data_IF_444098490818
#
_entry.id   IF_444098490818
#
_cell.length_a   1.000
_cell.length_b   1.000
_cell.length_c   1.000
_cell.angle_alpha   90.00
_cell.angle_beta   90.00
_cell.angle_gamma   90.00
#
_symmetry.space_group_name_H-M   'P 1'
#
loop_
_entity.id
_entity.type
_entity.pdbx_description
1 polymer ?
#
# COMPACT_ATOMS: atom_id res chain seq x y z
N UNK A 1 14.27 -34.92 39.82
CA UNK A 1 13.01 -34.55 40.57
C UNK A 1 12.72 -33.76 39.35
N UNK A 2 12.79 -34.15 38.47
CA UNK A 2 11.11 -34.03 37.69
C UNK A 2 10.10 -32.87 37.59
N UNK A 3 10.09 -32.06 36.62
CA UNK A 3 8.89 -32.56 35.24
C UNK A 3 8.98 -31.64 33.80
N UNK A 4 9.42 -32.10 32.93
CA UNK A 4 8.69 -31.79 31.94
C UNK A 4 7.28 -31.10 31.77
N UNK A 5 7.16 -30.07 30.80
CA UNK A 5 5.81 -29.98 30.35
C UNK A 5 6.15 -29.86 28.85
N UNK A 6 5.69 -30.46 27.71
CA UNK A 6 5.74 -30.67 26.34
C UNK A 6 4.16 -29.58 26.14
N UNK A 7 4.16 -28.95 25.47
CA UNK A 7 2.64 -29.10 24.96
C UNK A 7 2.43 -29.32 23.08
N UNK A 8 1.94 -30.19 22.90
CA UNK A 8 1.44 -30.87 21.31
C UNK A 8 0.63 -29.99 21.02
N UNK A 9 1.11 -30.02 19.36
CA UNK A 9 0.51 -29.89 18.44
C UNK A 9 -0.75 -30.72 18.68
N UNK A 10 -2.35 -30.15 18.45
CA UNK A 10 -3.50 -30.56 18.46
C UNK A 10 -4.08 -30.28 16.52
N UNK A 11 -3.60 -31.90 15.99
CA UNK A 11 -4.25 -31.78 14.38
C UNK A 11 -5.24 -32.62 14.60
N UNK A 12 -6.73 -31.71 13.91
CA UNK A 12 -7.97 -32.41 14.35
C UNK A 12 -8.25 -32.86 13.03
N UNK A 13 -8.29 -34.51 13.37
CA UNK A 13 -8.60 -35.28 11.64
C UNK A 13 -10.13 -35.37 12.07
N UNK A 14 -10.78 -35.03 10.69
CA UNK A 14 -12.28 -35.29 10.70
C UNK A 14 -12.53 -37.08 10.49
N UNK A 15 -12.91 -37.76 11.28
CA UNK A 15 -13.46 -39.05 10.87
C UNK A 15 -15.07 -38.45 10.95
N UNK A 16 -15.60 -39.37 10.70
CA UNK A 16 -17.11 -39.27 10.48
C UNK A 16 -17.19 -41.15 11.20
N UNK A 17 -18.59 -40.53 12.00
CA UNK A 17 -19.09 -41.96 12.44
C UNK A 17 -20.37 -41.68 12.00
N UNK A 18 -20.94 -43.09 11.36
CA UNK A 18 -22.49 -42.95 11.34
C UNK A 18 -23.86 -43.41 12.43
N UNK A 19 -24.78 -42.58 12.48
CA UNK A 19 -26.19 -43.22 12.74
C UNK A 19 -26.46 -42.86 14.06
N UNK A 20 -27.80 -42.61 15.04
CA UNK A 20 -28.38 -42.77 15.75
C UNK A 20 -29.57 -41.95 15.14
N UNK A 21 -30.82 -42.58 14.58
CA UNK A 21 -32.41 -41.85 14.79
C UNK A 21 -32.67 -40.67 15.65
N UNK A 22 -33.62 -40.18 14.67
CA UNK A 22 -35.01 -39.42 14.58
C UNK A 22 -35.20 -38.64 15.93
N UNK A 23 -35.04 -37.38 16.67
CA UNK A 23 -36.31 -36.34 16.87
C UNK A 23 -36.70 -35.74 16.53
N UNK A 24 -37.81 -35.25 16.56
CA UNK A 24 -38.23 -34.59 15.91
C UNK A 24 -38.00 -32.77 15.63
N UNK A 25 -37.44 -32.81 14.38
CA UNK A 25 -36.91 -31.35 13.74
C UNK A 25 -37.54 -30.55 14.27
N UNK A 26 -37.32 -29.36 15.05
CA UNK A 26 -37.46 -28.13 15.87
C UNK A 26 -37.85 -27.37 14.73
N UNK A 27 -38.93 -26.93 14.34
CA UNK A 27 -39.05 -25.80 13.01
C UNK A 27 -38.99 -24.65 13.12
N UNK A 28 -38.20 -24.42 14.26
CA UNK A 28 -37.64 -22.65 15.07
C UNK A 28 -36.86 -22.32 14.26
N UNK A 29 -35.89 -22.47 13.47
CA UNK A 29 -34.96 -21.75 13.38
C UNK A 29 -35.11 -20.85 11.97
N UNK A 30 -36.92 -20.41 12.09
CA UNK A 30 -37.02 -18.75 11.37
C UNK A 30 -35.98 -18.41 11.16
N UNK A 31 -34.68 -18.10 10.13
CA UNK A 31 -34.20 -17.21 9.49
C UNK A 31 -34.57 -16.11 9.35
N UNK A 32 -34.19 -15.22 10.44
CA UNK A 32 -35.02 -13.59 10.88
C UNK A 32 -34.49 -13.13 9.92
N UNK A 33 -34.68 -12.44 8.74
CA UNK A 33 -34.29 -11.42 7.72
C UNK A 33 -33.51 -10.66 8.48
N UNK A 34 -31.91 -10.38 8.21
CA UNK A 34 -31.26 -9.06 8.91
C UNK A 34 -31.97 -8.13 8.92
N UNK A 35 -31.94 -7.34 9.77
CA UNK A 35 -32.27 -5.96 10.54
C UNK A 35 -31.50 -5.11 9.79
N UNK A 36 -32.57 -4.09 9.38
CA UNK A 36 -31.63 -2.87 8.51
C UNK A 36 -30.64 -2.60 9.35
N UNK A 37 -30.65 -2.51 10.34
CA UNK A 37 -29.57 -2.36 11.27
C UNK A 37 -28.11 -3.09 11.17
N UNK A 38 -28.53 -4.42 11.27
CA UNK A 38 -27.37 -5.57 10.95
C UNK A 38 -26.90 -5.12 9.29
N UNK A 39 -27.56 -4.63 8.62
CA UNK A 39 -27.25 -4.57 7.50
C UNK A 39 -25.90 -3.45 6.93
N UNK A 40 -26.69 -2.12 7.87
CA UNK A 40 -25.89 -1.17 7.63
C UNK A 40 -24.52 -1.30 8.60
N UNK A 41 -24.23 -1.95 9.63
CA UNK A 41 -23.39 -2.20 10.47
C UNK A 41 -22.50 -3.20 10.03
N UNK A 42 -23.17 -4.06 8.93
CA UNK A 42 -21.62 -5.20 8.43
C UNK A 42 -21.15 -3.83 7.11
N UNK A 43 -21.93 -3.31 6.06
CA UNK A 43 -21.40 -2.76 5.57
C UNK A 43 -20.46 -1.60 5.62
N UNK A 44 -20.64 -0.59 7.06
CA UNK A 44 -20.07 0.30 7.88
C UNK A 44 -18.84 -0.44 8.26
N UNK A 45 -18.56 -1.62 8.82
CA UNK A 45 -17.31 -2.46 8.71
C UNK A 45 -16.77 -2.73 7.93
N UNK A 46 -17.50 -3.08 6.78
CA UNK A 46 -16.91 -3.38 5.42
C UNK A 46 -16.08 -2.14 4.85
N UNK A 47 -16.44 -1.30 5.07
CA UNK A 47 -15.95 0.01 3.96
C UNK A 47 -15.01 0.26 5.35
N UNK A 48 -14.70 0.46 6.77
CA UNK A 48 -13.99 0.76 7.12
C UNK A 48 -12.86 0.09 6.87
N UNK A 49 -13.13 -0.88 6.70
CA UNK A 49 -11.73 -2.50 6.73
C UNK A 49 -11.26 -2.29 5.39
N UNK A 50 -11.66 -1.91 4.14
CA UNK A 50 -11.21 -1.62 2.64
C UNK A 50 -10.65 -0.11 2.60
N UNK A 51 -11.21 0.81 3.12
CA UNK A 51 -10.33 1.88 3.56
C UNK A 51 -9.15 1.85 4.52
N UNK A 52 -9.22 1.06 5.46
CA UNK A 52 -7.73 1.36 6.43
C UNK A 52 -6.55 0.13 6.03
N UNK A 53 -7.08 -0.98 4.69
CA UNK A 53 -5.99 -1.67 3.78
C UNK A 53 -6.15 -1.00 2.77
N UNK A 54 -6.07 0.34 2.21
CA UNK A 54 -5.08 1.22 1.20
C UNK A 54 -5.94 0.76 -0.12
N UNK A 55 -7.64 0.52 0.16
CA UNK A 55 -8.32 0.96 -0.92
C UNK A 55 -8.40 2.46 -1.70
N UNK A 56 -8.65 2.51 -2.95
CA UNK A 56 -8.54 3.84 -3.35
C UNK A 56 -9.94 4.09 -2.95
N UNK A 57 -10.78 5.75 -3.28
CA UNK A 57 -12.08 5.65 -2.82
C UNK A 57 -12.81 5.86 -3.97
N UNK A 58 -12.32 5.31 -5.10
CA UNK A 58 -13.13 5.04 -6.40
C UNK A 58 -13.75 3.85 -6.08
N UNK A 59 -12.71 2.97 -5.85
CA UNK A 59 -12.73 1.36 -5.69
C UNK A 59 -13.71 1.10 -4.48
N UNK A 60 -13.48 1.64 -3.36
CA UNK A 60 -14.23 1.59 -2.06
C UNK A 60 -15.54 1.90 -2.65
N UNK A 61 -16.15 2.71 -3.07
CA UNK A 61 -17.13 3.19 -3.40
C UNK A 61 -18.13 2.04 -4.14
N UNK A 62 -17.22 1.97 -5.14
CA UNK A 62 -18.04 1.25 -6.02
C UNK A 62 -18.18 -0.26 -5.37
N UNK A 63 -17.01 -0.66 -4.44
CA UNK A 63 -17.71 -2.05 -3.72
C UNK A 63 -18.35 -1.93 -3.16
N UNK A 64 -18.70 -0.80 -2.49
CA UNK A 64 -19.57 -0.86 -1.27
C UNK A 64 -20.91 -1.05 -1.71
N UNK A 65 -21.14 0.28 -3.00
CA UNK A 65 -22.35 0.29 -3.89
C UNK A 65 -23.00 -1.30 -4.12
N UNK A 66 -22.46 -1.34 -4.48
CA UNK A 66 -22.22 -3.42 -5.08
C UNK A 66 -23.01 -3.94 -3.74
N UNK A 67 -22.20 -4.16 -2.42
CA UNK A 67 -22.21 -4.89 -1.39
C UNK A 67 -23.81 -4.58 -0.62
N UNK A 68 -23.84 -3.05 -1.08
CA UNK A 68 -25.00 -2.30 -0.84
C UNK A 68 -26.38 -3.08 -1.07
N UNK A 69 -26.10 -2.54 -2.69
CA UNK A 69 -27.51 -3.42 -3.57
C UNK A 69 -27.63 -5.05 -3.16
N UNK A 70 -26.79 -6.14 -3.15
CA UNK A 70 -27.23 -6.90 -2.88
C UNK A 70 -27.67 -7.14 -1.72
N UNK A 71 -27.42 -6.92 -0.73
CA UNK A 71 -28.21 -6.71 0.83
C UNK A 71 -29.20 -5.80 0.52
N UNK A 72 -29.99 -5.40 -0.75
CA UNK A 72 -31.55 -4.30 -0.68
C UNK A 72 -31.12 -3.45 -0.10
N UNK A 73 -29.83 -2.55 -0.20
CA UNK A 73 -29.82 -1.51 0.24
C UNK A 73 -29.42 -1.16 -1.07
N UNK A 74 -30.01 0.86 -0.89
CA UNK A 74 -29.83 1.80 -1.58
C UNK A 74 -28.32 2.83 -0.76
N UNK A 75 -27.38 2.74 -1.57
CA UNK A 75 -26.17 2.91 -0.87
C UNK A 75 -25.42 4.42 -1.37
N UNK A 76 -25.44 5.54 -1.05
CA UNK A 76 -24.02 6.67 -1.62
C UNK A 76 -23.32 7.15 -0.36
N UNK A 77 -21.70 6.52 -0.80
CA UNK A 77 -20.45 6.34 -0.38
C UNK A 77 -19.67 7.66 -1.19
N UNK A 78 -19.25 8.32 -0.43
CA UNK A 78 -18.19 9.07 -0.16
C UNK A 78 -17.01 8.85 0.19
N UNK A 79 -16.07 8.36 0.11
CA UNK A 79 -14.49 7.96 0.42
C UNK A 79 -13.43 9.18 0.27
N UNK A 80 -12.80 9.97 1.19
CA UNK A 80 -11.87 10.42 0.95
C UNK A 80 -10.32 9.98 2.19
N UNK A 81 -9.51 9.96 2.45
CA UNK A 81 -8.31 9.47 3.26
C UNK A 81 -8.48 10.01 4.32
N UNK A 82 -8.72 10.66 5.36
CA UNK A 82 -9.32 10.39 6.41
C UNK A 82 -10.41 10.62 6.62
N UNK A 83 -11.61 10.19 6.03
CA UNK A 83 -13.25 10.14 6.62
C UNK A 83 -14.08 9.29 5.65
N UNK A 84 -14.98 8.62 5.70
CA UNK A 84 -16.10 7.78 4.91
C UNK A 84 -17.43 8.49 5.20
N UNK A 85 -18.34 8.99 4.54
CA UNK A 85 -19.93 9.14 4.51
C UNK A 85 -20.07 7.97 3.81
N UNK A 86 -21.33 7.55 5.06
CA UNK A 86 -22.11 6.70 3.87
C UNK A 86 -23.64 7.26 4.03
N UNK A 87 -24.30 7.55 2.98
CA UNK A 87 -25.70 7.45 3.32
C UNK A 87 -26.57 6.47 2.75
N UNK A 88 -27.29 5.74 3.47
CA UNK A 88 -28.16 4.27 3.45
C UNK A 88 -29.44 4.72 3.69
N UNK A 89 -30.28 3.82 2.30
CA UNK A 89 -32.08 3.82 2.30
C UNK A 89 -32.25 2.45 2.08
N UNK A 90 -33.14 1.31 3.10
CA UNK A 90 -33.65 0.60 3.00
C UNK A 90 -34.18 0.21 1.37
N UNK A 91 -33.70 -0.40 0.49
CA UNK A 91 -34.46 -0.46 -0.57
C UNK A 91 -36.09 -1.44 -0.41
N UNK A 92 -36.13 -1.51 0.21
CA UNK A 92 -38.01 -2.41 0.58
C UNK A 92 -38.66 -2.19 1.66
N UNK A 93 -38.12 -0.98 1.75
CA UNK A 93 -38.82 0.25 2.34
C UNK A 93 -40.19 1.04 1.95
N UNK A 94 -41.16 0.27 2.05
CA UNK A 94 -42.34 0.70 1.87
C UNK A 94 -42.49 2.56 1.87
N UNK A 95 -42.31 2.92 1.09
CA UNK A 95 -42.76 4.69 0.96
C UNK A 95 -44.21 5.45 1.16
N UNK A 96 -44.43 4.97 1.99
CA UNK A 96 -45.71 5.80 1.65
C UNK A 96 -46.36 7.12 0.82
N UNK A 97 -47.04 7.28 0.06
CA UNK A 97 -47.27 8.04 -1.09
C UNK A 97 -47.08 9.05 -0.48
N UNK A 98 -46.13 10.27 -0.80
CA UNK A 98 -45.71 11.69 -0.51
C UNK A 98 -44.66 11.55 0.68
N UNK A 99 -43.97 10.26 1.40
CA UNK A 99 -43.34 10.67 2.82
C UNK A 99 -42.13 10.44 1.89
N UNK A 100 -40.58 11.34 2.42
CA UNK A 100 -39.31 10.58 1.91
C UNK A 100 -38.52 9.06 2.60
N UNK A 101 -38.59 8.52 1.49
CA UNK A 101 -38.20 7.35 2.35
C UNK A 101 -36.70 7.78 3.46
N UNK A 102 -36.86 7.05 4.99
CA UNK A 102 -35.94 7.17 5.94
C UNK A 102 -34.44 7.12 5.39
N UNK A 103 -33.95 7.78 5.54
CA UNK A 103 -32.34 8.21 5.19
C UNK A 103 -31.66 8.07 6.36
N UNK A 104 -30.08 6.79 6.27
CA UNK A 104 -29.67 6.98 7.30
C UNK A 104 -28.26 7.44 7.10
N UNK A 105 -27.49 8.31 7.26
CA UNK A 105 -26.45 8.91 7.06
C UNK A 105 -25.58 8.70 8.01
N UNK A 106 -24.05 7.92 7.83
CA UNK A 106 -23.45 7.61 8.96
C UNK A 106 -21.58 8.89 8.24
N UNK A 107 -21.02 9.26 9.46
CA UNK A 107 -19.92 9.95 9.36
C UNK A 107 -18.89 9.06 10.16
N UNK A 108 -17.70 8.60 9.40
CA UNK A 108 -16.65 8.01 10.07
C UNK A 108 -15.72 8.82 9.82
N UNK A 109 -14.96 8.84 10.97
CA UNK A 109 -13.59 9.64 10.77
C UNK A 109 -12.56 8.27 10.91
N UNK A 110 -11.38 8.30 10.23
CA UNK A 110 -10.79 7.23 9.66
C UNK A 110 -9.68 7.82 9.39
N UNK A 111 -7.86 7.10 10.21
CA UNK A 111 -6.65 7.65 9.63
C UNK A 111 -6.67 7.16 7.99
N UNK A 112 -5.58 7.76 7.50
CA UNK A 112 -5.32 7.23 6.06
C UNK A 112 -4.46 5.73 6.03
N UNK A 113 -5.79 5.10 5.67
CA UNK A 113 -5.04 3.67 5.34
C UNK A 113 -3.69 2.86 4.20
N UNK A 114 -3.15 2.43 5.19
CA UNK A 114 -1.76 1.83 4.71
C UNK A 114 -2.51 0.60 3.99
N UNK A 115 -1.46 -0.14 2.92
CA UNK A 115 -1.63 -1.01 1.90
C UNK A 115 -1.47 -2.01 2.89
N UNK A 116 -2.43 -3.15 3.28
CA UNK A 116 -2.16 -4.24 3.70
C UNK A 116 -3.44 -5.46 2.55
N UNK A 117 -2.09 -6.25 1.91
CA UNK A 117 -2.62 -7.37 1.09
C UNK A 117 -3.31 -8.55 1.27
N UNK A 118 -2.89 -8.73 2.39
CA UNK A 118 -3.12 -10.09 3.25
C UNK A 118 -5.10 -9.80 3.86
N UNK A 119 -4.82 -8.68 4.44
CA UNK A 119 -5.79 -7.94 5.16
C UNK A 119 -7.41 -7.86 4.07
N UNK A 120 -6.74 -7.17 3.07
CA UNK A 120 -7.60 -6.98 2.35
C UNK A 120 -8.21 -7.78 1.43
N UNK A 121 -7.71 -9.05 1.26
CA UNK A 121 -7.60 -10.16 0.36
C UNK A 121 -9.08 -10.85 1.62
N UNK A 122 -8.99 -10.89 2.94
CA UNK A 122 -9.20 -11.58 3.80
C UNK A 122 -10.56 -10.66 3.71
N UNK A 123 -10.51 -9.35 3.79
CA UNK A 123 -12.01 -8.66 3.79
C UNK A 123 -12.93 -9.11 2.46
N UNK A 124 -12.27 -9.17 1.45
CA UNK A 124 -13.24 -9.65 0.22
C UNK A 124 -14.00 -10.83 0.59
N UNK A 125 -12.86 -11.70 0.85
CA UNK A 125 -12.98 -13.42 0.97
C UNK A 125 -14.64 -13.36 1.98
N UNK A 126 -14.33 -12.43 3.36
CA UNK A 126 -15.85 -12.42 4.07
C UNK A 126 -16.75 -11.74 3.62
N UNK A 127 -16.65 -10.75 2.69
CA UNK A 127 -17.76 -10.13 1.82
C UNK A 127 -18.25 -10.70 1.23
N UNK A 128 -17.68 -11.85 0.62
CA UNK A 128 -18.18 -12.65 -0.68
C UNK A 128 -18.78 -14.15 0.14
N UNK A 129 -18.67 -14.37 1.13
CA UNK A 129 -19.05 -15.55 2.31
C UNK A 129 -20.23 -14.94 2.57
N UNK A 130 -20.43 -13.78 3.07
CA UNK A 130 -21.91 -13.17 3.56
C UNK A 130 -22.47 -13.26 2.57
N UNK A 131 -22.31 -12.45 1.22
CA UNK A 131 -23.22 -12.37 -0.03
C UNK A 131 -23.86 -13.99 -0.27
N UNK A 132 -22.87 -14.61 -0.50
CA UNK A 132 -23.23 -16.12 -0.41
C UNK A 132 -24.01 -16.69 0.12
N UNK A 133 -24.07 -16.12 1.18
CA UNK A 133 -25.18 -16.55 2.56
C UNK A 133 -24.73 -18.01 3.47
N UNK A 134 -23.46 -18.07 3.16
CA UNK A 134 -22.65 -18.71 3.80
C UNK A 134 -22.38 -18.51 5.26
N UNK A 135 -22.24 -17.29 5.04
CA UNK A 135 -21.84 -16.40 7.02
C UNK A 135 -23.03 -15.66 6.98
N UNK A 136 -23.75 -15.49 8.57
CA UNK A 136 -24.26 -14.29 8.48
C UNK A 136 -24.03 -13.19 8.65
N UNK A 137 -24.85 -11.69 8.61
CA UNK A 137 -23.90 -10.33 8.58
C UNK A 137 -23.11 -10.33 9.96
N UNK A 138 -23.66 -11.22 11.33
CA UNK A 138 -23.26 -10.29 12.32
C UNK A 138 -22.18 -11.23 12.47
N UNK A 139 -21.66 -12.14 12.28
CA UNK A 139 -20.22 -13.45 11.76
C UNK A 139 -19.27 -12.51 10.75
N UNK A 140 -19.56 -12.01 10.36
CA UNK A 140 -19.08 -11.40 9.38
C UNK A 140 -18.99 -9.92 9.50
N UNK A 141 -19.45 -9.64 9.81
CA UNK A 141 -18.93 -7.91 10.98
C UNK A 141 -18.10 -8.59 12.03
N UNK A 142 -18.31 -9.75 12.70
CA UNK A 142 -17.23 -10.05 13.91
C UNK A 142 -15.74 -10.39 12.92
N UNK A 143 -16.16 -11.09 12.55
CA UNK A 143 -14.69 -11.49 11.24
C UNK A 143 -13.88 -10.12 10.82
N UNK A 144 -14.57 -9.14 10.38
CA UNK A 144 -14.07 -7.58 9.66
C UNK A 144 -13.14 -7.15 10.99
N UNK A 145 -13.57 -7.14 12.59
CA UNK A 145 -13.30 -6.54 13.36
C UNK A 145 -11.76 -7.54 14.21
N UNK A 146 -11.98 -8.62 13.82
CA UNK A 146 -10.91 -9.45 14.18
C UNK A 146 -9.65 -9.05 13.51
N UNK A 147 -9.75 -8.85 12.16
CA UNK A 147 -8.70 -8.71 11.07
C UNK A 147 -7.93 -7.21 11.83
N UNK A 148 -8.64 -6.51 12.54
CA UNK A 148 -7.84 -4.98 13.18
C UNK A 148 -6.61 -5.42 14.46
N UNK A 149 -6.62 -6.91 14.41
CA UNK A 149 -5.29 -7.53 15.42
C UNK A 149 -4.32 -7.19 15.13
N UNK A 150 -3.18 -6.58 16.18
CA UNK A 150 -1.82 -5.53 16.16
C UNK A 150 -0.89 -7.36 15.59
N UNK A 151 0.00 -6.82 14.48
CA UNK A 151 0.93 -8.13 14.31
C UNK A 151 1.77 -8.61 14.69
N UNK A 152 2.22 -9.39 14.93
CA UNK A 152 3.04 -10.23 16.08
C UNK A 152 4.37 -9.56 15.75
N UNK A 153 5.05 -9.98 16.74
CA UNK A 153 6.75 -9.29 16.62
C UNK A 153 7.67 -10.00 15.80
N UNK A 154 7.31 -11.06 15.62
CA UNK A 154 8.33 -11.97 14.34
C UNK A 154 7.94 -11.38 13.04
N UNK A 155 6.63 -10.33 12.45
CA UNK A 155 5.76 -10.13 11.55
C UNK A 155 6.72 -8.31 11.67
N UNK A 156 6.31 -8.11 12.21
CA UNK A 156 7.29 -5.95 13.42
C UNK A 156 8.75 -6.79 12.59
N UNK A 157 9.17 -7.63 13.24
CA UNK A 157 10.90 -7.70 13.16
C UNK A 157 11.59 -7.97 11.56
N UNK A 158 9.95 -8.23 10.19
CA UNK A 158 10.67 -8.90 9.53
C UNK A 158 10.42 -7.82 8.26
N UNK A 159 9.43 -6.75 8.77
CA UNK A 159 8.96 -5.70 8.45
C UNK A 159 10.25 -4.62 8.50
N UNK A 160 10.69 -4.59 9.90
CA UNK A 160 11.84 -3.69 10.04
C UNK A 160 13.04 -4.14 8.60
N UNK A 161 13.36 -5.31 8.73
CA UNK A 161 14.01 -6.16 7.92
C UNK A 161 14.54 -5.33 6.49
N UNK A 162 12.70 -5.46 6.13
CA UNK A 162 12.06 -5.24 4.69
C UNK A 162 12.76 -3.87 4.22
N UNK A 163 12.81 -3.41 5.78
CA UNK A 163 13.46 -1.86 5.28
C UNK A 163 14.66 -1.82 4.73
N UNK A 164 15.54 -2.28 5.08
CA UNK A 164 16.88 -2.75 5.15
C UNK A 164 16.99 -3.60 3.36
N UNK A 165 16.17 -4.46 3.23
CA UNK A 165 16.50 -4.98 1.90
C UNK A 165 16.09 -3.96 0.96
N UNK A 166 14.27 -3.61 0.61
CA UNK A 166 14.33 -2.49 -0.26
C UNK A 166 15.32 -1.26 -0.52
N UNK A 167 16.16 -0.36 0.70
CA UNK A 167 16.76 0.34 0.64
C UNK A 167 18.03 -0.39 -0.20
N UNK A 168 18.67 -1.90 0.44
CA UNK A 168 20.07 -2.18 -0.69
C UNK A 168 19.28 -2.47 -2.02
N UNK A 169 17.98 -2.80 -2.02
CA UNK A 169 17.98 -3.30 -3.38
C UNK A 169 17.66 -2.28 -4.65
N UNK A 170 17.27 -0.74 -3.78
CA UNK A 170 17.30 0.50 -5.06
C UNK A 170 18.67 1.46 -4.88
N UNK A 171 19.27 1.11 -4.41
CA UNK A 171 20.70 1.32 -4.19
C UNK A 171 21.31 0.83 -5.04
N UNK A 172 20.98 -0.94 -5.28
CA UNK A 172 21.44 -1.73 -6.37
C UNK A 172 21.16 -1.30 -7.53
N UNK A 173 19.70 -1.09 -7.79
CA UNK A 173 19.25 -0.67 -9.13
C UNK A 173 19.68 0.51 -9.55
N UNK A 174 19.80 1.47 -8.81
CA UNK A 174 20.47 2.65 -9.22
C UNK A 174 22.04 2.89 -9.59
N UNK A 175 22.22 1.37 -9.47
CA UNK A 175 23.64 1.07 -9.64
C UNK A 175 25.03 1.65 -9.39
N UNK A 176 25.11 2.07 -8.06
CA UNK A 176 25.66 2.17 -7.20
C UNK A 176 27.01 1.14 -6.86
N UNK A 177 27.70 1.56 -5.82
CA UNK A 177 28.92 0.81 -5.68
C UNK A 177 28.22 -0.54 -3.78
N UNK A 178 29.44 -1.27 -4.00
CA UNK A 178 28.81 -1.81 -2.82
C UNK A 178 28.85 -1.08 -1.50
N UNK A 179 29.71 -0.15 -1.11
CA UNK A 179 29.55 0.41 -0.16
C UNK A 179 28.41 1.20 0.18
N UNK A 180 27.38 1.55 -1.19
CA UNK A 180 26.35 2.57 -1.17
C UNK A 180 25.37 1.72 -0.62
N UNK A 181 25.21 0.56 -0.75
CA UNK A 181 24.25 -0.39 -0.97
C UNK A 181 24.30 -1.04 0.29
N UNK A 182 25.70 -1.29 0.83
CA UNK A 182 25.50 -1.73 2.19
C UNK A 182 25.20 -0.60 3.19
N UNK A 183 25.57 0.75 3.13
CA UNK A 183 25.16 2.24 3.72
C UNK A 183 23.94 2.06 4.07
N UNK A 184 22.59 1.96 2.44
CA UNK A 184 21.84 2.39 2.67
C UNK A 184 20.88 0.95 2.90
N UNK A 185 21.15 0.08 3.23
CA UNK A 185 20.50 -1.30 3.92
C UNK A 185 20.45 -1.05 5.14
N UNK A 186 21.79 -0.72 5.79
CA UNK A 186 22.11 -0.29 7.62
C UNK A 186 21.00 1.04 7.77
N UNK A 187 21.20 1.76 7.34
CA UNK A 187 20.49 2.82 7.46
C UNK A 187 18.91 2.90 7.30
N UNK A 188 18.67 1.80 5.80
CA UNK A 188 17.11 1.41 5.81
C UNK A 188 16.29 0.47 7.03
N UNK A 189 16.99 -0.25 7.65
CA UNK A 189 17.15 -1.12 8.88
C UNK A 189 17.19 -0.39 9.89
N UNK A 190 17.47 0.84 10.20
CA UNK A 190 17.28 1.59 11.48
C UNK A 190 16.01 2.42 11.46
N UNK A 191 15.93 3.07 9.97
CA UNK A 191 14.46 3.60 9.93
C UNK A 191 13.19 2.43 9.88
N UNK A 192 13.49 1.65 9.52
CA UNK A 192 12.40 -0.11 9.74
C UNK A 192 12.10 0.07 10.99
N UNK A 193 13.25 -0.12 11.88
CA UNK A 193 12.98 -0.36 13.63
C UNK A 193 12.27 0.91 14.15
N UNK A 194 12.85 1.93 13.75
CA UNK A 194 11.83 3.39 13.86
C UNK A 194 10.69 3.19 13.70
N UNK A 195 10.12 3.04 12.62
CA UNK A 195 9.09 2.62 11.92
C UNK A 195 8.04 1.84 12.88
N UNK A 196 8.72 0.14 13.29
CA UNK A 196 8.14 -0.26 13.76
C UNK A 196 8.22 0.21 15.41
N UNK A 197 8.60 1.29 16.30
CA UNK A 197 8.22 1.52 17.56
C UNK A 197 7.67 2.82 17.43
N UNK A 198 7.54 3.08 15.90
CA UNK A 198 6.34 4.38 16.28
C UNK A 198 4.63 4.32 15.99
N UNK A 199 4.67 2.98 15.64
CA UNK A 199 3.43 2.39 15.54
C UNK A 199 2.77 2.24 17.07
N UNK A 200 1.52 2.74 16.50
CA UNK A 200 0.78 3.28 17.79
C UNK A 200 1.47 4.08 18.59
N UNK A 201 1.73 5.05 18.71
CA UNK A 201 2.37 6.28 18.80
C UNK A 201 2.23 7.69 17.88
N UNK A 202 1.26 7.98 18.00
CA UNK A 202 0.39 9.29 17.25
C UNK A 202 1.63 10.47 17.03
N UNK A 203 1.89 10.81 18.24
CA UNK A 203 2.67 11.76 18.32
C UNK A 203 4.42 11.85 17.41
N UNK A 204 4.97 10.28 17.75
CA UNK A 204 6.33 10.33 17.20
C UNK A 204 5.81 9.26 15.26
N UNK A 205 4.77 9.49 14.95
CA UNK A 205 4.66 9.13 13.81
C UNK A 205 3.69 10.55 12.84
N UNK A 206 3.67 11.67 13.54
CA UNK A 206 3.47 12.62 13.25
C UNK A 206 4.58 13.67 12.67
N UNK A 207 6.03 13.25 13.36
CA UNK A 207 7.57 13.55 12.91
C UNK A 207 8.27 12.77 12.73
N UNK A 208 8.26 11.33 12.29
CA UNK A 208 8.86 10.35 11.89
C UNK A 208 9.32 10.97 10.54
N UNK A 209 8.77 11.11 9.45
CA UNK A 209 9.36 11.50 8.06
C UNK A 209 10.74 12.04 8.40
N UNK A 210 10.41 13.69 8.81
CA UNK A 210 11.47 14.12 9.01
C UNK A 210 12.78 13.87 9.82
N UNK A 211 12.74 13.25 10.92
CA UNK A 211 13.42 12.41 11.96
C UNK A 211 14.26 11.73 10.97
N UNK A 212 13.00 10.71 10.02
CA UNK A 212 13.73 9.89 9.88
C UNK A 212 15.02 10.12 8.35
N UNK A 213 14.43 11.22 7.97
CA UNK A 213 15.20 12.10 6.57
C UNK A 213 16.68 12.49 7.77
N UNK A 214 16.70 13.05 8.50
CA UNK A 214 17.68 13.61 9.19
C UNK A 214 18.49 12.35 9.93
N UNK A 215 18.33 11.75 10.70
CA UNK A 215 18.92 10.12 11.09
C UNK A 215 19.18 9.83 10.07
N UNK A 216 18.80 9.49 8.61
CA UNK A 216 19.14 9.00 7.81
C UNK A 216 20.33 9.62 6.70
N UNK A 217 20.80 10.72 6.80
CA UNK A 217 21.59 12.04 6.16
C UNK A 217 22.78 11.80 7.34
N UNK A 218 22.26 12.04 8.16
CA UNK A 218 23.32 12.19 9.71
C UNK A 218 24.17 11.26 9.27
N UNK A 219 23.47 9.81 9.44
CA UNK A 219 24.55 8.32 9.31
C UNK A 219 24.89 8.22 7.87
N UNK A 220 24.47 8.44 7.28
CA UNK A 220 25.09 8.51 5.98
C UNK A 220 26.42 9.13 5.60
N UNK A 221 25.98 10.78 6.34
CA UNK A 221 27.60 11.57 6.02
C UNK A 221 28.56 11.12 6.80
N UNK A 222 28.05 10.89 8.30
CA UNK A 222 29.50 10.02 9.45
C UNK A 222 29.61 9.11 8.76
N UNK A 223 28.93 7.90 8.18
CA UNK A 223 29.70 6.72 7.28
C UNK A 223 30.75 7.34 6.12
N UNK A 224 30.29 8.17 4.93
CA UNK A 224 31.42 9.18 4.14
C UNK A 224 32.68 9.57 4.53
N UNK A 225 32.46 10.17 6.27
CA UNK A 225 33.44 11.32 6.33
C UNK A 225 34.32 10.27 7.38
N UNK A 226 33.82 9.25 7.86
CA UNK A 226 34.42 8.39 9.04
C UNK A 226 34.82 6.61 8.66
N UNK A 227 34.65 6.78 7.75
CA UNK A 227 34.58 4.64 7.40
C UNK A 227 34.95 4.60 6.04
N UNK A 228 33.66 4.93 4.93
CA UNK A 228 33.71 4.56 3.63
C UNK A 228 33.49 5.61 2.76
N UNK A 229 34.07 6.43 1.59
CA UNK A 229 33.23 7.34 0.85
C UNK A 229 32.48 6.68 -0.17
N UNK A 230 30.94 7.00 0.37
CA UNK A 230 30.02 6.88 -0.41
C UNK A 230 29.19 8.19 -0.79
N UNK A 231 27.98 7.86 -1.82
CA UNK A 231 27.41 8.65 -3.01
C UNK A 231 26.29 8.97 -1.49
N UNK A 232 26.19 9.83 -1.09
CA UNK A 232 25.35 10.34 -0.31
C UNK A 232 24.36 10.75 -0.98
N UNK A 233 24.08 11.43 -1.77
CA UNK A 233 22.91 11.59 -2.78
C UNK A 233 21.84 10.29 -2.87
N UNK A 234 22.67 9.28 -3.39
CA UNK A 234 21.82 8.25 -3.55
C UNK A 234 21.87 7.39 -2.82
N UNK A 235 22.94 7.03 -1.34
CA UNK A 235 22.37 6.70 -0.29
C UNK A 235 21.13 6.94 0.65
N UNK A 236 20.74 8.58 0.63
CA UNK A 236 20.17 9.05 1.51
C UNK A 236 18.80 8.68 0.80
N UNK A 237 18.57 8.80 -0.18
CA UNK A 237 17.47 8.43 -1.53
C UNK A 237 17.07 7.04 -1.29
N UNK A 238 17.98 6.11 -1.57
CA UNK A 238 17.57 4.63 -1.23
C UNK A 238 17.25 4.24 -0.10
N UNK A 239 17.75 4.93 1.19
CA UNK A 239 17.38 4.63 2.57
C UNK A 239 15.96 5.30 2.88
N UNK A 240 15.75 6.56 2.23
CA UNK A 240 14.41 6.83 2.85
C UNK A 240 12.92 5.97 1.52
N UNK A 241 13.24 5.28 0.81
CA UNK A 241 12.72 4.80 -0.39
C UNK A 241 11.27 4.17 0.00
N UNK A 242 11.01 3.17 1.26
CA UNK A 242 9.92 3.10 1.64
C UNK A 242 9.05 4.56 2.03
N UNK A 243 9.55 5.22 2.55
CA UNK A 243 9.02 6.30 3.13
C UNK A 243 8.71 7.62 2.23
N UNK A 244 9.05 7.42 0.98
CA UNK A 244 8.85 8.64 -0.44
C UNK A 244 7.25 8.04 -0.80
N UNK A 245 6.25 8.97 -0.76
CA UNK A 245 4.94 9.18 -1.10
C UNK A 245 4.52 9.00 -2.56
N UNK A 246 5.11 7.74 -3.02
CA UNK A 246 5.19 7.58 -4.58
C UNK A 246 3.85 7.19 -5.03
N UNK A 247 3.58 5.62 -4.30
CA UNK A 247 2.14 5.42 -4.80
C UNK A 247 1.20 6.04 -4.49
N UNK A 248 1.27 7.14 -3.00
CA UNK A 248 0.41 8.18 -2.64
C UNK A 248 0.25 9.03 -3.50
N UNK A 249 1.21 9.95 -4.56
CA UNK A 249 0.78 10.69 -5.79
C UNK A 249 0.26 9.76 -6.55
N UNK A 250 0.55 8.55 -6.97
CA UNK A 250 0.30 7.94 -8.12
C UNK A 250 -1.37 7.69 -7.74
N UNK A 251 -1.64 7.48 -6.37
CA UNK A 251 -3.38 7.04 -6.69
C UNK A 251 -4.01 8.96 -6.17
N UNK A 252 -3.15 9.41 -5.56
CA UNK A 252 -3.82 10.86 -5.72
C UNK A 252 -4.57 11.02 -7.29
N UNK A 253 -3.56 10.91 -8.49
CA UNK A 253 -3.74 11.51 -9.91
C UNK A 253 -4.68 10.44 -10.30
N UNK A 254 -4.50 9.21 -9.83
CA UNK A 254 -5.66 8.13 -10.36
C UNK A 254 -7.04 8.57 -10.50
N UNK A 255 -7.23 9.34 -8.30
CA UNK A 255 -8.55 9.69 -8.15
C UNK A 255 -9.36 11.10 -8.85
N UNK A 256 -8.07 12.10 -9.08
CA UNK A 256 -8.33 13.01 -9.59
C UNK A 256 -8.60 13.04 -11.30
N UNK A 257 -8.28 12.02 -11.41
CA UNK A 257 -8.27 11.62 -13.20
C UNK A 257 -10.08 11.06 -13.57
N UNK A 258 -9.85 10.26 -11.84
CA UNK A 258 -11.67 9.55 -12.12
C UNK A 258 -12.81 10.32 -11.21
N UNK A 259 -12.53 11.49 -11.45
CA UNK A 259 -13.28 13.08 -10.80
C UNK A 259 -13.71 12.43 -9.34
N UNK A 260 -12.43 12.08 -8.44
CA UNK A 260 -13.26 11.62 -7.13
C UNK A 260 -11.81 13.10 -6.40
N UNK A 261 -12.51 14.49 -6.81
CA UNK A 261 -11.90 15.49 -6.42
C UNK A 261 -11.12 15.52 -5.31
N UNK A 262 -12.36 15.66 -3.99
CA UNK A 262 -12.16 15.78 -2.76
C UNK A 262 -10.53 14.52 -2.39
N UNK A 263 -10.73 12.98 -2.73
CA UNK A 263 -9.86 12.29 -2.26
C UNK A 263 -8.70 12.50 -2.76
N UNK A 264 -8.73 12.48 -4.19
CA UNK A 264 -7.28 13.08 -4.91
C UNK A 264 -6.46 14.45 -4.60
N UNK A 265 -6.89 15.60 -4.25
CA UNK A 265 -6.71 16.46 -3.69
C UNK A 265 -6.19 16.30 -1.94
N UNK A 266 -6.75 15.71 -1.24
CA UNK A 266 -6.61 15.97 -0.09
C UNK A 266 -4.91 15.06 -0.16
N UNK A 267 -5.24 13.37 -0.87
CA UNK A 267 -3.78 12.93 -1.15
C UNK A 267 -2.67 13.24 -1.18
N UNK A 268 -2.77 14.53 -2.42
CA UNK A 268 -1.80 14.78 -3.34
C UNK A 268 -1.31 15.63 -2.50
N UNK A 269 -1.88 16.90 -1.48
CA UNK A 269 -1.39 17.41 -0.93
C UNK A 269 -0.85 17.15 0.46
N UNK A 270 -1.61 15.79 0.99
CA UNK A 270 -0.65 14.88 1.94
C UNK A 270 0.82 14.14 1.60
N UNK A 271 0.66 13.66 0.41
CA UNK A 271 1.94 13.28 -0.39
C UNK A 271 3.30 14.26 -0.41
N UNK A 272 2.80 15.96 -0.81
CA UNK A 272 3.72 17.00 -0.91
C UNK A 272 3.99 16.97 0.29
N UNK A 273 2.89 17.16 1.59
CA UNK A 273 3.58 17.53 3.39
C UNK A 273 4.68 16.37 3.58
N UNK A 274 4.25 15.08 2.97
CA UNK A 274 5.64 14.07 3.18
C UNK A 274 6.51 14.43 2.29
N UNK A 275 6.95 14.71 1.42
CA UNK A 275 8.27 14.70 0.43
C UNK A 275 9.02 16.37 1.18
N UNK A 276 8.16 17.22 1.72
CA UNK A 276 8.73 18.57 2.72
C UNK A 276 9.54 18.45 3.64
N UNK A 277 8.61 17.38 4.30
CA UNK A 277 8.91 16.89 6.14
C UNK A 277 10.52 16.19 5.36
N UNK A 278 9.95 15.48 4.73
CA UNK A 278 11.55 14.47 4.75
C UNK A 278 12.38 15.29 3.85
N UNK A 279 12.55 16.21 3.18
CA UNK A 279 13.66 17.11 2.55
C UNK A 279 14.14 18.11 3.51
N UNK A 280 12.80 18.68 4.49
CA UNK A 280 13.38 19.51 5.66
C UNK A 280 14.68 18.60 6.51
N UNK A 281 14.20 17.52 6.49
CA UNK A 281 14.56 16.46 7.59
C UNK A 281 16.11 16.55 7.18
N UNK A 282 16.50 16.01 5.64
CA UNK A 282 17.72 16.11 5.12
C UNK A 282 18.53 17.15 5.02
N UNK A 283 17.81 18.40 4.59
CA UNK A 283 18.25 19.86 4.78
C UNK A 283 19.00 19.97 5.91
N UNK A 284 18.24 19.79 7.22
CA UNK A 284 18.27 20.79 8.31
C UNK A 284 20.22 19.17 9.06
N UNK A 285 20.01 18.45 8.87
CA UNK A 285 21.17 17.18 9.20
C UNK A 285 22.38 17.46 8.34
N UNK A 286 22.03 18.04 6.60
CA UNK A 286 23.44 18.37 5.91
C UNK A 286 23.88 19.62 6.41
N UNK A 287 22.96 20.65 7.34
CA UNK A 287 23.49 21.62 7.86
C UNK A 287 24.90 21.77 9.20
N UNK A 288 23.60 20.67 9.83
CA UNK A 288 24.23 20.00 11.27
C UNK A 288 25.59 19.20 10.63
N UNK A 289 25.91 18.84 9.62
CA UNK A 289 26.81 18.02 9.52
C UNK A 289 28.02 18.87 9.56
N UNK A 290 27.75 20.12 8.25
CA UNK A 290 28.54 21.00 8.09
C UNK A 290 29.11 21.58 8.98
N UNK A 291 28.65 22.42 10.08
CA UNK A 291 28.91 23.20 11.20
C UNK A 291 29.56 21.57 12.25
N UNK A 292 29.41 20.86 11.97
CA UNK A 292 30.61 19.73 12.81
C UNK A 292 31.53 19.53 11.92
N UNK A 293 31.40 19.96 10.73
CA UNK A 293 32.84 19.92 9.73
C UNK A 293 32.97 18.78 8.71
N UNK A 294 32.12 18.31 9.20
CA UNK A 294 31.72 16.58 8.01
C UNK A 294 31.34 17.28 6.55
N UNK A 295 32.69 17.29 6.12
CA UNK A 295 32.67 17.66 4.62
C UNK A 295 32.96 16.60 4.04
N UNK A 296 32.47 15.61 3.45
CA UNK A 296 32.52 14.23 2.93
C UNK A 296 32.99 14.26 1.10
N UNK A 297 34.06 14.05 0.82
CA UNK A 297 34.92 13.55 -0.79
C UNK A 297 33.75 12.90 -1.62
N UNK A 298 32.93 13.10 -2.49
CA UNK A 298 32.27 12.26 -3.25
C UNK A 298 33.08 11.53 -4.26
N UNK A 299 33.30 10.04 -4.12
CA UNK A 299 33.98 8.76 -4.52
C UNK A 299 33.78 9.03 -6.05
N UNK A 300 34.40 8.40 -6.94
CA UNK A 300 34.29 8.19 -7.78
C UNK A 300 33.61 6.68 -7.85
N UNK A 301 32.36 6.38 -8.34
CA UNK A 301 31.08 5.47 -8.63
C UNK A 301 31.74 4.21 -9.14
N UNK A 302 32.89 3.03 -8.99
CA UNK A 302 32.73 1.74 -9.60
C UNK A 302 31.41 1.35 -10.25
N UNK A 303 30.76 1.09 -11.90
CA UNK A 303 30.42 0.85 -12.00
C UNK A 303 30.13 -1.01 -11.83
N UNK A 304 29.17 -1.09 -10.76
CA UNK A 304 28.88 -2.44 -10.85
C UNK A 304 28.25 -3.60 -11.80
N UNK A 305 28.58 -4.74 -11.16
CA UNK A 305 28.52 -6.16 -12.53
C UNK A 305 26.87 -5.64 -13.13
N UNK A 306 26.57 -6.12 -14.28
CA UNK A 306 25.18 -6.10 -14.38
C UNK A 306 24.33 -7.18 -13.95
N UNK A 307 25.09 -7.85 -13.27
CA UNK A 307 24.10 -8.99 -12.67
C UNK A 307 23.42 -8.62 -11.49
N UNK A 308 24.07 -7.60 -11.02
CA UNK A 308 23.61 -7.13 -9.58
C UNK A 308 22.24 -6.85 -9.76
N UNK A 309 21.94 -5.59 -10.90
CA UNK A 309 20.54 -5.32 -10.97
C UNK A 309 19.67 -6.49 -11.08
N UNK A 310 19.62 -7.47 -11.67
CA UNK A 310 18.80 -8.67 -11.26
C UNK A 310 18.85 -8.99 -10.15
N UNK A 311 19.57 -9.60 -9.54
CA UNK A 311 19.88 -9.84 -7.84
C UNK A 311 18.67 -8.52 -7.07
N UNK A 312 19.61 -7.29 -7.61
CA UNK A 312 18.33 -5.96 -6.77
C UNK A 312 17.07 -6.13 -7.05
N UNK A 313 16.38 -6.69 -8.11
CA UNK A 313 15.01 -6.81 -8.89
C UNK A 313 14.45 -7.43 -7.72
N UNK A 314 14.97 -8.93 -7.53
CA UNK A 314 14.71 -10.06 -6.60
C UNK A 314 14.72 -9.68 -5.43
N UNK A 315 15.59 -8.98 -5.13
CA UNK A 315 15.28 -8.34 -3.42
C UNK A 315 13.97 -7.35 -3.24
N UNK A 316 14.26 -6.65 -3.93
CA UNK A 316 12.98 -5.13 -4.18
C UNK A 316 11.58 -6.11 -4.07
N UNK A 317 11.57 -7.17 -5.20
CA UNK A 317 10.32 -7.90 -5.09
C UNK A 317 9.74 -8.49 -4.50
N UNK A 318 10.76 -9.42 -3.31
CA UNK A 318 10.33 -9.78 -2.10
C UNK A 318 10.28 -8.72 -1.02
N UNK A 319 11.06 -7.86 -1.23
CA UNK A 319 10.97 -6.80 0.14
C UNK A 319 9.66 -6.34 0.19
N UNK A 320 9.24 -5.61 -1.52
CA UNK A 320 7.84 -5.33 -1.61
C UNK A 320 6.74 -5.64 -0.89
N UNK A 321 6.87 -6.93 -1.34
CA UNK A 321 6.17 -8.06 -0.34
C UNK A 321 5.56 -8.33 0.76
N UNK A 322 6.78 -8.48 1.42
CA UNK A 322 6.98 -7.84 2.79
C UNK A 322 5.80 -6.60 3.56
N UNK A 323 6.63 -5.60 2.95
CA UNK A 323 6.11 -4.21 3.11
C UNK A 323 4.68 -3.99 3.06
N UNK A 324 4.10 -4.87 1.98
CA UNK A 324 2.65 -5.19 1.28
C UNK A 324 1.98 -5.57 2.52
N UNK A 325 2.51 -6.28 3.47
CA UNK A 325 2.10 -7.15 4.03
C UNK A 325 1.13 -8.31 3.35
N UNK A 326 1.69 -8.85 1.91
CA UNK A 326 0.87 -10.23 1.31
C UNK A 326 1.09 -11.35 2.15
N UNK A 327 0.35 -12.53 1.99
CA UNK A 327 -0.07 -13.70 2.49
C UNK A 327 1.29 -14.35 1.91
N UNK A 328 1.88 -15.07 2.62
CA UNK A 328 3.00 -15.45 2.07
C UNK A 328 2.71 -16.56 0.75
N UNK A 329 1.35 -17.52 0.41
CA UNK A 329 1.06 -17.55 -0.59
C UNK A 329 1.19 -16.64 -2.07
N UNK A 330 0.91 -15.97 -1.69
CA UNK A 330 0.51 -14.82 -2.54
C UNK A 330 2.08 -13.98 -3.45
N UNK A 331 3.21 -14.44 -2.49
CA UNK A 331 4.78 -13.61 -3.00
C UNK A 331 5.02 -13.98 -3.95
N UNK A 332 4.75 -14.97 -4.83
CA UNK A 332 4.77 -15.27 -6.01
C UNK A 332 4.23 -14.31 -7.46
N UNK A 333 2.81 -14.41 -7.02
CA UNK A 333 2.36 -13.21 -7.75
C UNK A 333 2.89 -11.97 -7.75
N UNK A 334 3.07 -11.12 -6.38
CA UNK A 334 3.41 -10.02 -5.65
C UNK A 334 4.87 -9.43 -6.68
N UNK A 335 5.57 -10.19 -6.47
CA UNK A 335 6.80 -10.28 -7.14
C UNK A 335 7.18 -10.46 -8.68
N UNK A 336 6.34 -11.87 -9.14
CA UNK A 336 5.73 -11.46 -10.46
C UNK A 336 5.53 -9.84 -11.03
N UNK A 337 4.07 -9.71 -10.60
CA UNK A 337 3.89 -8.44 -10.87
C UNK A 337 4.95 -7.06 -11.02
N UNK A 338 5.84 -6.83 -9.63
CA UNK A 338 6.46 -6.06 -9.35
C UNK A 338 8.28 -6.20 -10.62
N UNK A 339 8.60 -7.65 -10.92
CA UNK A 339 8.85 -7.58 -11.73
C UNK A 339 8.88 -7.06 -13.60
N UNK A 340 7.31 -7.51 -13.31
CA UNK A 340 6.75 -7.41 -14.68
C UNK A 340 6.50 -5.85 -14.97
N UNK A 341 5.98 -4.97 -14.38
CA UNK A 341 6.06 -3.30 -14.11
C UNK A 341 7.34 -3.17 -14.42
N UNK A 342 8.74 -2.90 -13.76
CA UNK A 342 9.61 -2.89 -13.72
C UNK A 342 10.13 -3.06 -15.62
N UNK A 343 9.99 -4.13 -15.60
CA UNK A 343 10.60 -4.57 -17.15
C UNK A 343 10.12 -3.87 -18.06
N UNK A 344 8.55 -4.11 -18.37
CA UNK A 344 7.76 -3.41 -19.17
C UNK A 344 7.98 -1.88 -19.58
N UNK A 345 8.54 -0.76 -18.39
CA UNK A 345 8.81 0.16 -17.84
C UNK A 345 10.60 0.23 -18.91
N UNK A 346 10.98 -0.34 -18.34
CA UNK A 346 12.95 -0.63 -18.80
C UNK A 346 12.71 -0.50 -19.82
N UNK A 347 11.96 -1.92 -20.79
CA UNK A 347 12.36 -2.08 -22.29
C UNK A 347 11.82 -1.11 -23.25
N UNK A 348 10.22 -0.63 -22.73
CA UNK A 348 9.97 0.10 -23.44
C UNK A 348 10.26 1.14 -23.26
N UNK A 349 10.70 1.53 -22.06
CA UNK A 349 11.54 3.50 -21.95
C UNK A 349 12.71 3.30 -22.62
N UNK A 350 13.87 1.94 -22.75
CA UNK A 350 14.18 1.70 -23.69
C UNK A 350 14.32 2.17 -25.27
N UNK A 351 13.15 1.69 -25.75
CA UNK A 351 12.59 1.89 -27.08
C UNK A 351 11.96 2.83 -27.78
N UNK A 352 11.12 3.57 -26.85
CA UNK A 352 10.20 4.41 -27.04
C UNK A 352 10.17 5.73 -26.26
N UNK A 353 11.13 6.10 -25.26
CA UNK A 353 11.25 7.34 -24.14
C UNK A 353 10.85 6.68 -23.03
N UNK A 354 11.37 6.98 -21.85
CA UNK A 354 10.69 7.04 -20.77
C UNK A 354 9.26 7.30 -20.27
N UNK A 355 8.71 7.79 -21.06
CA UNK A 355 7.09 8.40 -20.36
C UNK A 355 6.43 7.19 -21.32
N UNK A 356 6.47 6.89 -22.08
CA UNK A 356 6.07 5.35 -23.10
C UNK A 356 6.19 4.58 -22.08
N UNK A 357 7.56 4.29 -21.93
CA UNK A 357 7.65 2.82 -20.99
C UNK A 357 7.00 3.08 -19.80
N UNK A 358 6.74 4.08 -19.08
CA UNK A 358 5.59 3.78 -17.81
C UNK A 358 4.08 3.81 -18.14
N UNK A 359 3.75 4.35 -19.18
CA UNK A 359 2.55 4.12 -19.79
C UNK A 359 2.46 2.70 -20.08
N UNK A 360 3.13 1.67 -21.16
CA UNK A 360 2.98 0.19 -21.07
C UNK A 360 3.39 -0.37 -20.10
N UNK A 361 3.92 0.10 -19.09
CA UNK A 361 3.78 -0.74 -17.92
C UNK A 361 2.40 -0.82 -17.43
N UNK A 362 1.90 0.25 -16.90
CA UNK A 362 0.86 0.69 -16.49
C UNK A 362 -0.46 -0.10 -17.12
N UNK A 363 -0.66 -0.34 -18.44
CA UNK A 363 -1.26 -0.69 -19.03
C UNK A 363 -1.08 -2.27 -18.96
N UNK A 364 -0.02 -2.63 -18.98
CA UNK A 364 0.06 -4.50 -18.90
C UNK A 364 -0.14 -4.70 -17.15
N UNK A 365 0.12 -4.20 -16.18
CA UNK A 365 0.06 -4.25 -15.18
C UNK A 365 -1.82 -4.15 -14.73
N UNK A 366 -1.96 -2.89 -15.08
CA UNK A 366 -3.63 -2.64 -14.66
C UNK A 366 -4.46 -3.89 -15.82
N UNK A 367 -4.03 -4.46 -16.72
CA UNK A 367 -4.92 -5.54 -17.72
C UNK A 367 -4.46 -6.90 -17.31
N UNK A 368 -3.40 -7.18 -16.45
CA UNK A 368 -3.03 -8.32 -16.00
C UNK A 368 -3.55 -8.08 -14.69
N UNK A 369 -3.55 -7.86 -13.64
CA UNK A 369 -4.53 -7.19 -12.52
C UNK A 369 -6.50 -7.63 -12.87
N UNK A 370 -6.61 -7.33 -13.53
CA UNK A 370 -8.22 -7.16 -13.28
C UNK A 370 -8.20 -8.88 -14.20
N UNK A 371 -7.18 -9.48 -15.62
CA UNK A 371 -7.35 -10.72 -15.92
C UNK A 371 -7.05 -11.70 -14.62
N UNK A 372 -6.27 -10.93 -13.59
CA UNK A 372 -6.21 -12.09 -12.17
C UNK A 372 -7.51 -11.96 -11.67
N UNK A 373 -8.09 -10.68 -12.17
CA UNK A 373 -8.96 -11.22 -10.47
C UNK A 373 -10.25 -11.69 -11.12
N UNK A 374 -10.24 -12.10 -12.53
CA UNK A 374 -11.15 -12.45 -12.69
C UNK A 374 -11.34 -14.32 -12.86
N UNK A 375 -9.48 -14.58 -13.08
CA UNK A 375 -9.58 -15.98 -13.01
C UNK A 375 -9.41 -16.69 -11.64
N UNK A 376 -9.27 -15.68 -10.61
CA UNK A 376 -8.24 -16.57 -9.31
C UNK A 376 -9.51 -16.15 -8.46
N UNK A 377 -10.61 -14.99 -8.79
CA UNK A 377 -11.63 -14.46 -7.54
C UNK A 377 -11.01 -14.25 -6.37
N UNK A 378 -10.03 -13.23 -6.63
CA UNK A 378 -9.27 -11.82 -5.37
C UNK A 378 -9.37 -11.20 -5.94
N UNK A 379 -9.05 -9.99 -5.05
CA UNK A 379 -8.67 -8.60 -5.24
C UNK A 379 -7.48 -8.04 -6.37
N UNK A 380 -7.69 -7.43 -7.29
CA UNK A 380 -6.87 -7.02 -8.33
C UNK A 380 -5.89 -6.44 -7.72
N UNK A 381 -5.83 -5.73 -6.64
CA UNK A 381 -4.77 -4.91 -5.93
C UNK A 381 -3.74 -5.84 -5.92
N UNK A 382 -3.58 -7.05 -5.70
CA UNK A 382 -2.52 -8.29 -5.34
C UNK A 382 -1.53 -7.90 -6.36
N UNK A 383 -1.95 -7.85 -7.24
CA UNK A 383 -0.80 -7.45 -9.24
C UNK A 383 -0.62 -5.78 -9.13
N UNK A 384 -2.10 -5.29 -9.02
CA UNK A 384 -1.39 -3.36 -9.35
C UNK A 384 -1.03 -3.21 -8.55
N UNK A 385 -0.83 -2.94 -7.15
CA UNK A 385 -0.23 -2.64 -6.17
C UNK A 385 1.20 -2.93 -6.33
N UNK A 386 1.84 -3.79 -6.48
CA UNK A 386 3.29 -4.44 -6.65
C UNK A 386 3.93 -4.00 -7.77
N UNK A 387 2.86 -4.29 -9.15
CA UNK A 387 3.36 -3.86 -10.38
C UNK A 387 3.50 -2.46 -10.42
N UNK A 388 2.97 -1.35 -10.07
CA UNK A 388 3.24 0.14 -10.10
C UNK A 388 4.47 0.31 -8.65
N UNK A 389 5.35 -0.07 -7.68
CA UNK A 389 5.90 0.23 -6.48
C UNK A 389 7.00 0.88 -7.66
N UNK A 390 7.76 0.17 -8.59
CA UNK A 390 9.21 0.53 -9.00
C UNK A 390 8.75 1.34 -10.02
N UNK A 391 7.64 2.32 -10.52
CA UNK A 391 7.20 2.88 -11.69
C UNK A 391 7.09 4.37 -11.19
N UNK A 392 6.75 4.23 -9.92
CA UNK A 392 6.18 5.85 -9.58
C UNK A 392 7.45 6.40 -9.11
N UNK A 393 7.33 7.84 -9.77
CA UNK A 393 8.38 8.57 -9.23
C UNK A 393 8.60 9.50 -7.95
N UNK A 394 8.05 8.25 -6.78
CA UNK A 394 8.51 9.14 -5.52
C UNK A 394 10.47 9.93 -5.34
N UNK A 395 10.94 8.90 -5.90
CA UNK A 395 12.19 9.88 -5.75
C UNK A 395 12.56 10.88 -6.27
N UNK A 396 12.18 11.12 -7.85
CA UNK A 396 12.33 11.91 -8.71
C UNK A 396 12.00 12.80 -7.83
N UNK A 397 10.64 13.04 -7.40
CA UNK A 397 9.69 14.15 -6.72
C UNK A 397 10.67 14.27 -5.23
N UNK A 398 11.40 13.77 -4.52
CA UNK A 398 12.05 14.40 -3.25
C UNK A 398 12.86 14.94 -3.82
N UNK A 399 13.61 14.60 -4.91
CA UNK A 399 15.55 15.03 -5.66
C UNK A 399 14.52 16.35 -6.32
N UNK A 400 13.37 16.31 -6.55
CA UNK A 400 12.88 17.80 -7.35
C UNK A 400 13.05 19.01 -5.84
N UNK A 401 12.48 18.34 -5.08
CA UNK A 401 12.21 19.52 -3.56
C UNK A 401 13.94 19.57 -3.03
N UNK A 402 14.78 18.85 -3.37
CA UNK A 402 15.71 18.99 -2.72
C UNK A 402 17.05 19.74 -3.43
N UNK A 403 16.81 20.23 -4.89
CA UNK A 403 17.38 20.51 -5.51
C UNK A 403 16.73 21.92 -5.20
N UNK A 404 15.63 22.34 -5.37
CA UNK A 404 14.75 23.77 -4.72
C UNK A 404 15.71 24.14 -3.53
N UNK A 405 15.71 23.13 -2.55
CA UNK A 405 16.24 23.80 -1.37
C UNK A 405 17.85 24.31 -1.36
N UNK A 406 18.61 23.18 -2.18
CA UNK A 406 19.88 23.70 -2.68
C UNK A 406 20.52 24.99 -3.47
N UNK A 407 19.25 25.74 -3.48
CA UNK A 407 18.99 26.54 -4.95
C UNK A 407 19.13 26.47 -6.16
N UNK A 408 19.07 25.02 -6.57
CA UNK A 408 19.30 25.12 -8.16
C UNK A 408 17.65 24.52 -8.44
N UNK A 409 17.18 25.89 -8.66
CA UNK A 409 15.63 25.85 -8.99
C UNK A 409 15.51 25.60 -10.37
N UNK A 410 16.30 25.48 -11.51
CA UNK A 410 16.23 24.70 -12.94
C UNK A 410 16.30 23.34 -12.95
N UNK A 411 17.00 22.39 -12.05
CA UNK A 411 16.65 21.42 -11.44
C UNK A 411 15.94 20.91 -11.45
N UNK A 412 15.57 21.43 -9.75
CA UNK A 412 14.29 21.06 -9.33
C UNK A 412 12.76 21.63 -10.43
N UNK A 413 12.84 22.43 -10.78
CA UNK A 413 11.50 22.22 -12.36
C UNK A 413 11.66 21.18 -12.88
N UNK A 414 12.84 20.90 -13.37
CA UNK A 414 13.08 19.83 -14.86
C UNK A 414 12.72 18.48 -14.09
N UNK A 415 13.26 18.27 -12.58
CA UNK A 415 12.89 17.10 -12.15
C UNK A 415 11.31 17.66 -11.47
N UNK A 416 10.44 18.26 -11.47
CA UNK A 416 9.15 18.32 -11.31
C UNK A 416 8.36 18.31 -12.11
N UNK A 417 8.63 18.64 -13.20
CA UNK A 417 8.17 18.33 -14.61
C UNK A 417 8.38 16.82 -14.86
N UNK A 418 9.23 16.27 -14.81
CA UNK A 418 9.50 14.75 -15.40
C UNK A 418 8.65 14.54 -13.76
N UNK A 419 8.36 13.98 -13.07
CA UNK A 419 7.28 13.69 -12.12
C UNK A 419 5.83 13.54 -12.29
N UNK A 420 5.74 14.71 -12.95
CA UNK A 420 4.31 15.20 -13.81
C UNK A 420 3.76 14.25 -15.02
N UNK A 421 5.08 13.72 -16.19
CA UNK A 421 4.63 13.58 -16.72
C UNK A 421 4.55 12.00 -16.74
N UNK A 422 5.52 11.63 -15.84
CA UNK A 422 5.54 10.31 -15.50
C UNK A 422 4.29 9.59 -14.78
N UNK A 423 3.26 10.79 -13.90
CA UNK A 423 2.56 10.34 -12.98
C UNK A 423 1.45 10.31 -13.67
N UNK A 424 1.60 11.07 -14.74
CA UNK A 424 0.28 11.30 -16.00
C UNK A 424 0.35 9.92 -17.19
N UNK A 425 1.73 9.92 -17.51
CA UNK A 425 1.59 8.28 -18.24
C UNK A 425 1.19 7.43 -17.53
N UNK A 426 1.72 6.73 -16.58
CA UNK A 426 1.40 5.53 -15.33
C UNK A 426 -0.17 5.78 -15.06
N UNK A 427 -1.02 6.65 -15.28
CA UNK A 427 -1.98 6.67 -14.84
C UNK A 427 -3.45 7.01 -15.89
N UNK A 428 -2.46 6.85 -17.20
CA UNK A 428 -3.14 7.12 -18.64
C UNK A 428 -2.95 5.55 -18.67
N UNK A 429 -1.80 4.62 -18.60
CA UNK A 429 -1.67 3.55 -18.90
C UNK A 429 -2.36 2.72 -17.96
N UNK A 430 -2.73 2.71 -16.94
CA UNK A 430 -3.54 1.74 -15.44
C UNK A 430 -5.62 2.50 -16.26
N UNK A 431 -5.87 3.77 -16.71
CA UNK A 431 -7.01 3.77 -17.49
C UNK A 431 -7.41 3.08 -18.66
N UNK A 432 -6.05 3.10 -19.81
CA UNK A 432 -6.71 2.15 -20.91
C UNK A 432 -5.96 0.59 -20.59
N UNK A 433 -5.29 0.05 -19.65
CA UNK A 433 -5.05 -1.41 -18.97
C UNK A 433 -7.05 -1.57 -18.96
N UNK A 434 -7.56 -0.92 -17.75
CA UNK A 434 -9.06 -0.83 -17.59
C UNK A 434 -10.31 -0.91 -18.83
N UNK A 435 -9.55 -0.17 -19.82
CA UNK A 435 -10.33 -0.20 -20.91
C UNK A 435 -10.37 -1.40 -21.89
N UNK A 436 -9.14 -2.17 -22.18
CA UNK A 436 -9.23 -3.47 -22.41
C UNK A 436 -9.12 -4.65 -21.82
N UNK A 437 -8.91 -4.54 -20.51
CA UNK A 437 -9.51 -5.46 -19.47
C UNK A 437 -10.94 -5.36 -18.69
N UNK A 438 -11.77 -4.66 -18.71
CA UNK A 438 -12.75 -3.85 -17.37
C UNK A 438 -12.63 -5.08 -16.61
N UNK A 439 -12.25 -4.06 -15.30
CA UNK A 439 -12.70 -4.42 -14.02
C UNK A 439 -14.31 -5.74 -13.99
N UNK A 440 -14.28 -6.69 -13.62
CA UNK A 440 -15.62 -7.42 -13.46
C UNK A 440 -15.70 -7.71 -11.86
N UNK A 441 -14.41 -7.34 -11.05
CA UNK A 441 -14.49 -7.43 -9.68
C UNK A 441 -14.57 -5.63 -8.86
N UNK A 442 -14.86 -5.29 -8.14
CA UNK A 442 -14.67 -4.57 -7.58
C UNK A 442 -13.55 -3.98 -6.69
N UNK A 443 -13.07 -5.10 -5.86
CA UNK A 443 -12.24 -5.15 -5.24
C UNK A 443 -10.76 -5.23 -5.67
#
# INVERSE_FOLDING_TARGET
>A
MTSQHRAGEASVACTRRPGILGGPANPSIMTRQPSYADRIEFLLQLAASLHTYGTTAQRLELAISKVAARLRLRCQAMANPTGLILSVVDADAEVEEGAPAAETTRVVRLEPGDVDLARLCQADAIAEQVLAGEMSLSEGSRALRALKAPSGVAAQALTAFSFGLASASVAGLLGTAWADIATAAGIGWVIGVMYVLGAGRPRLSEGLDAIAALLATLLATAVAYWLVPVNLKTVVVASLIVLLPGLTLANAVSELSSQHLMAGTARFAGAVATLLKLTFGTVAATQFARLLGWVPTEPPSPMPPEWLEWVALLVAAYSFAVLFRADRRDYPVVMASAILGYLCSRYGGAALGNEVGVFMAGLVVSAASNVYARTFRRPGAVVRVPGMILLVPGSVGFRSLSFVFERDVFLGLDAGFTVITVLISLVAGLLFGNLLVPPRRSL
#
